data_IF_869849768459
#
_entry.id   IF_869849768459
#
_cell.length_a   1.000
_cell.length_b   1.000
_cell.length_c   1.000
_cell.angle_alpha   90.00
_cell.angle_beta   90.00
_cell.angle_gamma   90.00
#
_symmetry.space_group_name_H-M   'P 1'
#
loop_
_entity.id
_entity.type
_entity.pdbx_description
1 polymer ?
#
# COMPACT_ATOMS: atom_id res chain seq x y z
N UNK A 1 -6.73 -7.16 -13.58
CA UNK A 1 -6.41 -6.83 -12.12
C UNK A 1 -6.90 -6.09 -11.60
N UNK A 2 -8.20 -5.18 -10.69
CA UNK A 2 -8.20 -3.68 -10.18
C UNK A 2 -7.10 -3.47 -9.43
N UNK A 3 -6.60 -2.50 -9.72
CA UNK A 3 -5.50 -2.04 -8.58
C UNK A 3 -5.79 -1.94 -7.09
N UNK A 4 -6.84 -1.45 -6.72
CA UNK A 4 -7.57 -1.70 -5.43
C UNK A 4 -8.25 -2.24 -5.07
N UNK A 5 -8.40 -4.23 -5.14
CA UNK A 5 -8.69 -4.76 -4.93
C UNK A 5 -9.18 -5.29 -3.51
N UNK A 6 -9.62 -4.46 -2.34
CA UNK A 6 -9.82 -4.78 -1.10
C UNK A 6 -10.91 -4.49 -0.60
N UNK A 7 -11.23 -5.88 0.31
CA UNK A 7 -12.49 -6.55 1.01
C UNK A 7 -12.16 -6.78 2.33
N UNK A 8 -13.58 -6.54 3.02
CA UNK A 8 -13.09 -7.31 4.13
C UNK A 8 -14.61 -7.44 4.80
N UNK A 9 -14.25 -9.28 4.53
CA UNK A 9 -15.79 -9.78 4.98
C UNK A 9 -15.44 -10.63 5.34
N UNK A 10 -16.02 -11.23 6.11
CA UNK A 10 -16.33 -12.45 7.81
C UNK A 10 -14.46 -12.44 8.35
N UNK A 11 -14.40 -11.13 8.57
CA UNK A 11 -13.18 -11.35 9.50
C UNK A 11 -11.83 -11.04 8.79
N UNK A 12 -11.88 -11.82 7.74
CA UNK A 12 -10.95 -12.20 6.43
C UNK A 12 -10.64 -10.36 5.46
N UNK A 13 -9.65 -9.55 5.73
CA UNK A 13 -9.24 -8.84 4.62
C UNK A 13 -8.11 -9.09 3.68
N UNK A 14 -8.88 -8.87 2.48
CA UNK A 14 -7.89 -8.93 1.39
C UNK A 14 -7.47 -7.63 0.88
N UNK A 15 -6.62 -8.05 0.34
CA UNK A 15 -5.26 -6.86 -0.11
C UNK A 15 -5.11 -7.27 -1.33
N UNK A 16 -4.71 -6.32 -2.68
CA UNK A 16 -4.02 -6.90 -3.72
C UNK A 16 -2.49 -6.70 -3.39
N UNK A 17 -1.94 -7.70 -4.30
CA UNK A 17 -0.62 -7.46 -4.44
C UNK A 17 0.20 -5.77 -4.56
N UNK A 18 0.91 -4.93 -4.01
CA UNK A 18 1.57 -4.18 -3.99
C UNK A 18 2.65 -4.24 -4.99
N UNK A 19 2.45 -4.04 -6.40
CA UNK A 19 3.73 -4.25 -6.91
C UNK A 19 5.52 -3.22 -6.29
N UNK A 20 6.12 -3.47 -7.05
CA UNK A 20 7.67 -2.62 -6.88
C UNK A 20 7.59 -1.13 -6.84
N UNK A 21 8.75 -1.08 -7.06
CA UNK A 21 9.15 0.82 -6.67
C UNK A 21 9.03 1.22 -8.18
N UNK A 22 8.41 0.52 -9.28
CA UNK A 22 7.99 1.52 -10.42
C UNK A 22 6.23 1.70 -10.21
N UNK A 23 5.86 1.27 -8.78
CA UNK A 23 4.67 1.82 -8.34
C UNK A 23 4.39 2.85 -7.82
N UNK A 24 5.81 3.28 -7.02
CA UNK A 24 5.37 4.44 -5.98
C UNK A 24 4.95 5.77 -7.09
N UNK A 25 5.78 5.65 -7.86
CA UNK A 25 5.64 7.06 -9.06
C UNK A 25 4.12 7.22 -9.66
N UNK A 26 3.62 5.68 -9.81
CA UNK A 26 2.37 6.16 -10.28
C UNK A 26 1.49 6.74 -9.10
N UNK A 27 1.70 5.91 -7.88
CA UNK A 27 0.83 5.85 -6.62
C UNK A 27 0.91 7.64 -6.24
N UNK A 28 1.98 8.01 -6.23
CA UNK A 28 2.18 9.69 -6.49
C UNK A 28 1.67 10.34 -7.16
N UNK A 29 1.88 9.85 -8.52
CA UNK A 29 0.94 10.33 -9.71
C UNK A 29 -0.64 10.78 -8.99
N UNK A 30 -0.86 9.85 -8.83
CA UNK A 30 -2.60 9.39 -8.10
C UNK A 30 -2.96 10.48 -7.26
N UNK A 31 -2.66 10.28 -6.20
CA UNK A 31 -2.55 11.68 -4.84
C UNK A 31 -2.18 13.02 -5.48
N UNK A 32 -1.17 13.25 -6.61
CA UNK A 32 -1.18 14.33 -6.73
C UNK A 32 -2.48 14.62 -7.68
N UNK A 33 -3.53 14.14 -8.62
CA UNK A 33 -4.52 13.80 -9.46
C UNK A 33 -5.61 13.73 -8.48
N UNK A 34 -5.68 13.23 -7.41
CA UNK A 34 -6.69 13.34 -6.31
C UNK A 34 -6.76 14.88 -5.73
N UNK A 35 -5.31 15.21 -5.27
CA UNK A 35 -5.34 16.92 -4.77
C UNK A 35 -5.35 18.04 -4.91
N UNK A 36 -5.09 17.82 -7.18
CA UNK A 36 -5.62 18.70 -7.93
C UNK A 36 -7.22 18.63 -8.48
N UNK A 37 -8.24 17.82 -8.40
CA UNK A 37 -9.41 17.54 -8.84
C UNK A 37 -10.31 16.98 -7.46
N UNK A 38 -10.33 17.94 -6.84
CA UNK A 38 -11.62 17.81 -5.36
C UNK A 38 -12.55 16.52 -5.97
N UNK A 39 -13.15 16.41 -7.42
CA UNK A 39 -14.28 15.58 -8.14
C UNK A 39 -13.52 14.31 -8.13
N UNK A 40 -12.51 14.11 -8.30
CA UNK A 40 -12.11 12.54 -8.10
C UNK A 40 -12.01 11.87 -6.75
N UNK A 41 -12.33 12.39 -5.67
CA UNK A 41 -12.46 11.47 -4.94
C UNK A 41 -10.90 11.17 -4.18
N UNK A 42 -11.36 10.93 -3.19
CA UNK A 42 -9.59 10.08 -1.98
C UNK A 42 -9.35 8.92 -2.02
N UNK A 43 -10.02 7.93 -2.98
CA UNK A 43 -9.83 6.09 -2.85
C UNK A 43 -8.80 6.07 -2.88
N UNK A 44 -7.74 6.43 -3.19
CA UNK A 44 -5.76 6.44 -3.81
C UNK A 44 -5.44 6.77 -2.13
N UNK A 45 -5.21 8.11 -1.78
CA UNK A 45 -5.22 8.38 -0.67
C UNK A 45 -5.10 7.88 0.04
N UNK A 46 -6.40 7.52 0.33
CA UNK A 46 -7.33 6.79 1.97
C UNK A 46 -6.50 5.29 2.03
N UNK A 47 -6.11 4.73 0.80
CA UNK A 47 -5.92 3.22 0.36
C UNK A 47 -4.54 3.42 0.91
N UNK A 48 -3.68 4.64 0.08
CA UNK A 48 -2.01 4.43 1.14
C UNK A 48 -1.98 4.97 2.27
N UNK A 49 -3.09 6.07 2.80
CA UNK A 49 -3.44 5.83 4.34
C UNK A 49 -3.77 5.00 5.03
N UNK A 50 -4.77 3.71 4.50
CA UNK A 50 -4.61 2.46 6.02
C UNK A 50 -3.43 1.84 5.41
N UNK A 51 -2.58 1.79 4.40
CA UNK A 51 -1.61 0.77 4.24
C UNK A 51 -0.25 0.88 4.91
N UNK A 52 0.09 2.12 5.38
CA UNK A 52 0.99 3.24 5.81
C UNK A 52 0.64 2.61 7.45
N UNK A 53 -1.03 3.09 7.30
CA UNK A 53 -0.95 2.36 8.85
C UNK A 53 -1.11 0.92 9.64
N UNK A 54 -0.75 0.39 8.34
CA UNK A 54 -1.03 -1.03 8.53
C UNK A 54 0.69 -2.16 8.84
N UNK A 55 1.20 -1.09 8.17
CA UNK A 55 2.70 -1.29 7.87
C UNK A 55 3.94 -0.82 9.03
N UNK A 56 3.64 -1.15 9.96
CA UNK A 56 4.22 0.20 11.13
C UNK A 56 5.32 -1.00 11.60
N UNK A 57 5.57 -2.03 11.73
CA UNK A 57 6.76 -2.73 12.17
C UNK A 57 6.89 -3.77 11.39
N UNK A 58 9.00 -4.33 11.17
CA UNK A 58 9.46 -5.24 10.44
C UNK A 58 8.43 -6.29 10.79
N UNK A 59 7.71 -6.86 11.53
CA UNK A 59 6.67 -8.14 11.90
C UNK A 59 5.85 -8.01 11.10
N UNK A 60 5.03 -6.30 10.49
CA UNK A 60 3.95 -6.40 9.42
C UNK A 60 4.40 -6.93 8.42
N UNK A 61 5.68 -6.34 8.15
CA UNK A 61 6.30 -6.52 6.80
C UNK A 61 6.84 -8.23 6.27
N UNK A 62 7.34 -8.67 6.92
CA UNK A 62 7.37 -10.04 7.28
C UNK A 62 6.32 -10.92 7.07
N UNK A 63 5.20 -10.52 7.82
CA UNK A 63 3.83 -11.37 7.60
C UNK A 63 3.25 -11.00 6.72
N UNK A 64 2.82 -9.62 5.48
CA UNK A 64 2.73 -9.42 4.75
C UNK A 64 3.39 -10.16 3.68
N UNK A 65 4.72 -9.81 3.40
CA UNK A 65 5.99 -10.61 2.73
C UNK A 65 5.21 -12.39 2.57
N UNK A 66 5.21 -12.78 3.99
CA UNK A 66 4.62 -14.27 3.63
C UNK A 66 3.80 -14.34 3.12
N UNK A 67 3.15 -13.34 3.24
CA UNK A 67 1.22 -14.07 2.46
C UNK A 67 1.61 -13.47 0.90
N UNK A 68 2.51 -12.69 0.55
CA UNK A 68 2.23 -12.74 -1.20
C UNK A 68 1.95 -11.53 -1.25
N UNK A 69 1.44 -10.61 -0.42
CA UNK A 69 0.74 -9.39 -0.35
C UNK A 69 2.15 -7.82 -0.91
N UNK A 70 2.45 -7.75 -0.02
CA UNK A 70 3.99 -7.24 -0.07
C UNK A 70 5.42 -8.16 -0.64
N UNK A 71 6.02 -7.66 -1.82
CA UNK A 71 7.06 -7.50 -2.32
C UNK A 71 8.13 -7.08 -1.69
N UNK A 72 9.10 -7.41 -0.69
CA UNK A 72 10.10 -6.47 0.00
C UNK A 72 11.64 -6.66 -0.85
N UNK A 73 11.70 -5.80 -1.47
CA UNK A 73 12.77 -5.67 -2.54
C UNK A 73 14.43 -5.11 -1.66
N UNK A 74 14.18 -4.55 -0.73
CA UNK A 74 15.39 -4.13 0.28
C UNK A 74 15.90 -4.94 1.10
N UNK A 75 16.94 -4.68 1.56
CA UNK A 75 17.92 -5.21 2.07
C UNK A 75 17.57 -6.13 3.84
N UNK A 76 16.37 -5.39 4.08
CA UNK A 76 15.72 -6.11 5.68
C UNK A 76 14.50 -5.25 5.75
N UNK A 77 13.36 -6.10 6.25
CA UNK A 77 12.05 -5.99 6.34
C UNK A 77 12.11 -4.62 7.31
N UNK A 78 13.20 -4.26 8.29
CA UNK A 78 13.81 -3.03 9.11
C UNK A 78 13.57 -2.02 8.06
N UNK A 79 14.29 -2.04 7.41
CA UNK A 79 14.29 -0.69 6.27
C UNK A 79 12.93 -0.75 5.58
N UNK A 80 12.16 -1.52 4.92
CA UNK A 80 10.74 -1.50 4.73
C UNK A 80 9.66 -1.16 5.46
N UNK A 81 9.80 -1.33 6.62
CA UNK A 81 8.66 -0.74 7.70
C UNK A 81 9.21 0.50 8.09
N UNK A 82 10.35 0.93 7.74
CA UNK A 82 10.94 2.87 7.69
C UNK A 82 10.15 3.34 6.38
N UNK A 83 10.07 2.67 5.54
CA UNK A 83 9.75 3.63 4.31
C UNK A 83 8.55 3.98 4.59
N UNK A 84 8.16 5.38 4.91
CA UNK A 84 6.54 6.08 4.59
C UNK A 84 6.05 5.93 3.58
N UNK A 85 5.15 5.29 3.13
CA UNK A 85 4.21 5.87 1.45
C UNK A 85 3.70 6.56 2.13
N UNK A 86 4.17 8.05 2.44
CA UNK A 86 3.52 9.32 2.21
C UNK A 86 4.49 10.24 2.91
#
# INVERSE_FOLDING_TARGET
TDLFDLSFSWGILTLPELLDETSEGMFTNMVAFERMYPCAGTGVTSFLSFMDALIDTAEDVSFLGNEGILKNNLNSDEAAAKIRIL
#
